data_IF_624878838122
#
_entry.id   IF_624878838122
#
_cell.length_a   1.000
_cell.length_b   1.000
_cell.length_c   1.000
_cell.angle_alpha   90.00
_cell.angle_beta   90.00
_cell.angle_gamma   90.00
#
_symmetry.space_group_name_H-M   'P 1'
#
loop_
_entity.id
_entity.type
_entity.pdbx_description
1 polymer ?
#
# COMPACT_ATOMS: atom_id res chain seq x y z
N UNK A 1 -10.84 4.26 -2.18
CA UNK A 1 -9.80 4.81 -1.26
C UNK A 1 -8.96 6.07 -2.57
N UNK A 2 -7.96 5.69 -2.62
CA UNK A 2 -6.64 6.25 -3.00
C UNK A 2 -7.31 7.08 -4.23
N UNK A 3 -8.25 6.68 -5.43
CA UNK A 3 -8.75 7.44 -6.51
C UNK A 3 -9.49 8.73 -5.78
N UNK A 4 -10.59 8.62 -5.00
CA UNK A 4 -11.22 9.53 -4.34
C UNK A 4 -10.34 10.81 -3.54
N UNK A 5 -8.95 10.05 -2.88
CA UNK A 5 -8.10 11.08 -2.62
C UNK A 5 -7.35 11.71 -3.16
N UNK A 6 -6.93 11.41 -4.25
CA UNK A 6 -6.50 11.89 -5.42
C UNK A 6 -7.56 12.92 -5.78
N UNK A 7 -8.74 12.63 -6.36
CA UNK A 7 -9.42 13.96 -7.12
C UNK A 7 -10.07 14.70 -5.94
N UNK A 8 -9.90 14.39 -4.54
CA UNK A 8 -10.05 15.72 -3.32
C UNK A 8 -8.62 15.94 -3.51
N UNK A 9 -7.27 16.01 -3.82
CA UNK A 9 -6.17 16.68 -3.26
C UNK A 9 -5.80 16.43 -1.86
N UNK A 10 -6.56 15.49 -1.74
CA UNK A 10 -6.28 14.59 0.05
C UNK A 10 -4.66 14.45 0.17
N UNK A 11 -4.22 13.60 -1.15
CA UNK A 11 -3.10 12.94 -0.88
C UNK A 11 -1.73 14.43 -1.13
N UNK A 12 -1.92 15.56 -0.83
CA UNK A 12 -1.34 16.63 -0.78
C UNK A 12 -1.08 17.08 0.96
N UNK A 13 -2.74 16.92 0.75
CA UNK A 13 -2.73 17.27 2.81
C UNK A 13 -2.37 16.46 3.34
N UNK A 14 -2.13 14.68 2.81
CA UNK A 14 -1.26 14.00 3.80
C UNK A 14 0.17 13.60 3.50
N UNK A 15 0.86 13.90 2.39
CA UNK A 15 2.30 14.63 2.20
C UNK A 15 2.74 15.60 3.00
N UNK A 16 1.78 16.39 3.20
CA UNK A 16 2.36 17.74 3.94
C UNK A 16 2.51 16.79 5.57
N UNK A 17 1.34 16.54 6.04
CA UNK A 17 0.96 16.04 7.13
C UNK A 17 2.43 15.40 7.48
N UNK A 18 2.54 14.12 6.65
CA UNK A 18 3.78 13.20 6.64
C UNK A 18 5.04 13.99 6.76
N UNK A 19 5.59 15.05 6.16
CA UNK A 19 6.75 15.78 5.91
C UNK A 19 6.40 16.17 7.12
N UNK A 20 5.90 16.90 8.12
CA UNK A 20 5.81 17.44 9.15
C UNK A 20 5.99 16.84 10.50
N UNK A 21 5.60 15.29 10.41
CA UNK A 21 6.17 14.21 11.57
C UNK A 21 5.05 13.51 12.00
N UNK A 22 3.62 14.31 11.83
CA UNK A 22 2.37 13.26 11.80
C UNK A 22 2.54 12.04 11.56
N UNK A 23 2.05 11.44 12.72
CA UNK A 23 1.99 10.15 12.93
C UNK A 23 0.28 9.57 11.73
N UNK A 24 1.00 9.06 11.27
CA UNK A 24 -0.13 8.10 10.58
C UNK A 24 -0.28 6.54 10.59
N UNK A 25 -1.65 6.50 11.27
CA UNK A 25 -2.06 4.67 10.63
C UNK A 25 -3.47 4.28 10.59
N UNK A 26 -3.68 3.30 9.82
CA UNK A 26 -3.97 2.37 9.01
C UNK A 26 -4.37 1.24 9.09
N UNK A 27 -5.31 0.42 8.83
CA UNK A 27 -5.28 -1.24 8.61
C UNK A 27 -5.36 -2.18 7.59
N UNK A 28 -5.17 -2.96 6.88
CA UNK A 28 -5.48 -3.39 5.73
C UNK A 28 -5.53 -2.42 4.71
N UNK A 29 -6.23 -1.97 3.76
CA UNK A 29 -5.96 -1.11 2.65
C UNK A 29 -5.24 0.28 3.58
N UNK A 30 -5.94 0.59 4.29
CA UNK A 30 -5.08 1.56 5.33
C UNK A 30 -3.72 1.44 5.46
N UNK A 31 -3.55 0.60 5.79
CA UNK A 31 -1.58 0.23 6.53
C UNK A 31 -0.68 0.23 4.95
N UNK A 32 -1.26 -0.58 3.94
CA UNK A 32 -0.39 -0.58 2.50
C UNK A 32 -0.39 0.99 1.40
N UNK A 33 -1.38 1.53 1.98
CA UNK A 33 -1.85 2.91 0.95
C UNK A 33 -0.42 4.20 1.41
N UNK A 34 0.10 3.76 2.63
CA UNK A 34 1.29 4.95 2.62
C UNK A 34 2.64 4.48 1.82
N UNK A 35 2.88 3.22 1.39
CA UNK A 35 3.86 2.76 0.43
C UNK A 35 4.22 2.88 -0.87
N UNK A 36 5.17 3.01 -1.55
CA UNK A 36 5.37 3.34 -3.24
C UNK A 36 4.13 1.82 -3.78
N UNK A 37 3.71 0.66 -3.13
CA UNK A 37 3.13 -0.17 -4.02
C UNK A 37 2.52 -0.97 -2.90
N UNK A 38 1.30 -1.46 -3.08
CA UNK A 38 0.72 -2.44 -2.32
C UNK A 38 0.11 -3.82 -2.96
N UNK A 39 0.03 -5.09 -2.29
CA UNK A 39 -0.41 -6.05 -2.83
C UNK A 39 -1.93 -6.33 -2.27
N UNK A 40 -2.91 -6.35 -3.21
CA UNK A 40 -4.50 -6.14 -3.01
C UNK A 40 -4.71 -7.59 -3.92
N UNK A 41 -6.38 -7.95 -3.62
CA UNK A 41 -6.94 -8.84 -4.42
C UNK A 41 -8.70 -8.19 -4.14
N UNK A 42 -8.73 -6.95 -3.53
CA UNK A 42 -9.62 -6.35 -3.53
C UNK A 42 -10.59 -5.51 -4.74
N UNK A 43 -9.87 -6.12 -5.74
CA UNK A 43 -10.45 -5.52 -7.23
C UNK A 43 -10.79 -6.74 -8.30
N UNK A 44 -9.97 -7.99 -8.51
CA UNK A 44 -9.52 -9.08 -8.55
C UNK A 44 -10.08 -10.32 -7.96
N UNK A 45 -10.11 -11.28 -8.98
CA UNK A 45 -10.41 -12.50 -8.66
C UNK A 45 -8.57 -13.03 -8.13
N UNK A 46 -7.30 -12.25 -8.43
CA UNK A 46 -6.55 -12.89 -8.18
C UNK A 46 -5.23 -11.35 -7.51
N UNK A 47 -4.75 -11.71 -6.63
CA UNK A 47 -2.99 -10.93 -6.14
C UNK A 47 -2.87 -10.42 -7.42
N UNK A 48 -2.86 -8.58 -6.93
CA UNK A 48 -2.47 -7.70 -7.80
C UNK A 48 -1.50 -6.75 -7.01
N UNK A 49 -0.70 -6.15 -8.12
CA UNK A 49 0.20 -4.91 -7.08
C UNK A 49 -0.77 -3.18 -8.09
N UNK A 50 -0.63 -2.65 -6.85
CA UNK A 50 -1.35 -1.25 -7.29
C UNK A 50 -0.39 -0.63 -6.52
N UNK A 51 -0.49 0.82 -7.33
CA UNK A 51 0.28 2.03 -6.98
C UNK A 51 0.04 2.98 -6.00
N UNK A 52 0.75 3.41 -4.73
CA UNK A 52 0.30 3.59 -3.73
C UNK A 52 0.23 5.39 -3.63
N UNK A 53 0.38 5.83 -2.33
CA UNK A 53 0.96 7.23 -1.73
C UNK A 53 2.18 7.66 -2.05
N UNK A 54 3.56 6.59 -1.94
CA UNK A 54 5.09 6.36 -1.99
C UNK A 54 5.28 7.42 -0.93
N UNK A 55 4.85 7.77 0.25
CA UNK A 55 5.53 8.11 1.61
C UNK A 55 6.21 7.20 2.33
N UNK A 56 6.31 5.73 2.35
CA UNK A 56 7.13 5.09 2.65
C UNK A 56 7.65 4.58 1.36
N UNK A 57 9.26 4.16 1.32
CA UNK A 57 9.53 2.80 0.47
C UNK A 57 9.14 1.58 0.31
N UNK A 58 8.93 0.77 -0.45
CA UNK A 58 8.36 -0.37 -0.96
C UNK A 58 7.30 -1.05 -1.38
N UNK A 59 6.98 -2.04 -1.03
CA UNK A 59 6.01 -3.17 -0.90
C UNK A 59 5.33 -3.41 0.42
N UNK A 60 4.11 -2.89 0.55
CA UNK A 60 3.35 -3.52 1.92
C UNK A 60 2.48 -4.78 1.35
N UNK A 61 2.58 -5.54 1.99
CA UNK A 61 2.12 -6.78 1.78
C UNK A 61 1.27 -6.98 3.10
N UNK A 62 -0.50 -7.07 3.13
CA UNK A 62 -1.14 -7.12 4.62
C UNK A 62 -1.98 -8.65 4.36
N UNK A 63 -2.22 -9.17 5.58
CA UNK A 63 -2.55 -10.79 5.36
C UNK A 63 -1.46 -11.56 5.11
N UNK A 64 0.08 -11.37 4.81
CA UNK A 64 1.10 -12.02 4.56
C UNK A 64 1.41 -13.53 4.79
N UNK A 65 0.96 -13.80 6.29
CA UNK A 65 1.16 -15.36 7.03
C UNK A 65 -0.30 -15.40 7.23
N UNK A 66 -1.44 -15.32 6.72
CA UNK A 66 -2.70 -15.69 6.92
C UNK A 66 -3.70 -16.32 5.62
N UNK A 67 -2.79 -15.56 4.14
CA UNK A 67 -3.10 -16.12 3.19
C UNK A 67 -2.14 -16.82 1.93
N UNK A 68 -1.86 -18.18 2.23
CA UNK A 68 -0.64 -18.92 1.67
C UNK A 68 -0.40 -18.39 0.08
N UNK A 69 -1.32 -18.18 -0.75
CA UNK A 69 -0.88 -17.56 -1.76
C UNK A 69 -0.06 -15.79 -2.01
N UNK A 70 -0.20 -15.51 -0.79
CA UNK A 70 0.06 -14.02 -1.10
C UNK A 70 2.10 -14.56 -0.99
N UNK A 71 2.66 -15.37 -0.15
CA UNK A 71 4.13 -15.69 -0.16
C UNK A 71 4.52 -16.08 -1.05
N UNK A 72 4.13 -16.92 -2.30
CA UNK A 72 4.55 -17.17 -4.13
C UNK A 72 4.37 -15.87 -4.63
N UNK A 73 3.53 -15.12 -4.50
CA UNK A 73 3.46 -13.84 -4.84
C UNK A 73 4.25 -12.66 -4.09
N UNK A 74 4.18 -12.52 -3.42
CA UNK A 74 5.46 -11.74 -3.26
C UNK A 74 6.68 -11.52 -3.57
N UNK A 75 7.14 -13.34 -3.52
CA UNK A 75 8.35 -13.86 -3.70
C UNK A 75 8.64 -13.38 -5.24
N UNK A 76 7.89 -13.27 -6.46
CA UNK A 76 7.92 -13.50 -7.47
C UNK A 76 8.26 -12.01 -7.92
N UNK A 77 7.58 -11.47 -7.17
CA UNK A 77 7.64 -9.09 -7.14
C UNK A 77 8.29 -8.51 -6.21
N UNK A 78 9.40 -9.45 -5.24
CA UNK A 78 10.82 -9.25 -4.33
C UNK A 78 11.68 -8.56 -5.15
N UNK A 79 11.51 -7.96 -6.26
CA UNK A 79 12.58 -6.77 -6.92
C UNK A 79 12.62 -5.97 -6.11
N UNK A 80 11.70 -5.69 -5.30
CA UNK A 80 10.87 -4.37 -4.15
C UNK A 80 11.21 -4.88 -2.87
N UNK A 81 11.84 -4.31 -2.09
CA UNK A 81 11.79 -4.61 -0.49
C UNK A 81 10.22 -4.35 -0.24
N UNK A 82 9.99 -6.32 0.35
CA UNK A 82 8.54 -6.22 0.94
C UNK A 82 8.64 -5.39 2.53
N UNK A 83 7.69 -5.74 3.31
CA UNK A 83 7.51 -4.27 4.03
C UNK A 83 6.12 -5.25 4.79
#
# INVERSE_FOLDING_TARGET
>A
MLAVWREWNLNNILEQAYKKGIIMSGVSAGAICWFDQGITDSFKDHQSVLPCLGFVNGICCPHYDEEPERIPFVKKNSGIRCH
#
